data_IF_191025019659
#
_entry.id   IF_191025019659
#
_cell.length_a   1.000
_cell.length_b   1.000
_cell.length_c   1.000
_cell.angle_alpha   90.00
_cell.angle_beta   90.00
_cell.angle_gamma   90.00
#
_symmetry.space_group_name_H-M   'P 1'
#
loop_
_entity.id
_entity.type
_entity.pdbx_description
1 polymer ?
#
# COMPACT_ATOMS: atom_id res chain seq x y z
N UNK A 1 8.91 -4.46 8.19
CA UNK A 1 7.94 -3.75 9.28
C UNK A 1 8.54 -2.60 8.78
N UNK A 2 8.00 -1.38 9.05
CA UNK A 2 8.35 0.03 8.91
C UNK A 2 8.80 -0.02 10.47
N UNK A 3 10.10 0.71 10.27
CA UNK A 3 11.15 0.96 11.02
C UNK A 3 10.64 2.55 11.74
N UNK A 4 9.58 2.76 12.52
CA UNK A 4 9.48 4.00 12.87
C UNK A 4 10.47 4.80 13.72
N UNK A 5 11.32 4.48 13.72
CA UNK A 5 12.63 5.53 13.60
C UNK A 5 12.29 6.71 13.20
N UNK A 6 11.65 7.68 13.35
CA UNK A 6 11.61 9.08 13.00
C UNK A 6 11.54 9.65 11.77
N UNK A 7 10.70 9.37 11.38
CA UNK A 7 10.33 10.27 10.14
C UNK A 7 10.52 11.82 10.88
N UNK A 8 11.64 12.34 10.33
CA UNK A 8 11.48 13.92 10.62
C UNK A 8 10.79 14.95 9.75
N UNK A 9 9.67 14.73 9.29
CA UNK A 9 8.89 15.42 8.84
C UNK A 9 9.55 17.33 9.18
N UNK A 10 9.69 17.84 8.11
CA UNK A 10 8.80 19.51 7.99
C UNK A 10 8.18 19.86 7.66
N UNK A 11 7.70 20.76 7.82
CA UNK A 11 5.72 21.38 7.79
C UNK A 11 5.90 22.76 7.16
N UNK A 12 5.17 22.75 5.73
CA UNK A 12 4.87 24.05 5.29
C UNK A 12 3.34 24.95 6.37
N UNK A 13 3.59 26.01 6.37
CA UNK A 13 2.57 26.54 7.33
C UNK A 13 2.17 27.74 6.53
N UNK A 14 0.94 28.13 6.36
CA UNK A 14 0.37 29.31 6.41
C UNK A 14 0.47 30.11 7.32
N UNK A 15 0.26 31.72 6.92
CA UNK A 15 0.34 33.02 7.25
C UNK A 15 -0.49 32.59 9.17
N UNK A 16 -1.26 31.90 9.25
CA UNK A 16 -1.83 31.53 10.62
C UNK A 16 -1.12 30.67 11.19
N UNK A 17 0.04 30.16 10.86
CA UNK A 17 0.87 29.18 11.59
C UNK A 17 0.26 27.37 11.36
N UNK A 18 -1.07 27.20 10.99
CA UNK A 18 -1.72 25.90 10.20
C UNK A 18 -0.79 25.30 9.57
N UNK A 19 -0.32 24.11 9.35
CA UNK A 19 0.18 23.43 8.85
C UNK A 19 -0.34 22.48 7.65
N UNK A 20 0.05 23.04 6.39
CA UNK A 20 -0.34 22.57 4.86
C UNK A 20 0.17 21.74 3.98
N UNK A 21 1.43 21.53 4.62
CA UNK A 21 1.80 20.59 3.84
C UNK A 21 2.95 19.50 4.60
N UNK A 22 3.52 18.27 4.31
CA UNK A 22 4.89 18.01 4.61
C UNK A 22 5.84 17.82 3.65
N UNK A 23 7.04 18.08 3.97
CA UNK A 23 8.30 18.00 3.15
C UNK A 23 8.69 16.57 4.30
N UNK A 24 9.29 15.45 3.61
CA UNK A 24 10.10 14.77 3.71
C UNK A 24 11.45 14.19 3.03
N UNK A 25 11.75 13.20 2.90
CA UNK A 25 12.79 12.30 2.31
C UNK A 25 12.51 11.75 1.37
N UNK A 26 12.58 11.68 -0.05
CA UNK A 26 12.40 10.48 -0.53
C UNK A 26 12.60 9.60 -0.30
N UNK A 27 13.76 8.69 0.57
CA UNK A 27 13.33 7.63 1.24
C UNK A 27 12.30 7.24 1.89
N UNK A 28 12.02 7.87 2.82
CA UNK A 28 10.77 7.87 3.44
C UNK A 28 9.51 8.35 3.09
N UNK A 29 9.49 8.63 1.96
CA UNK A 29 7.97 8.82 0.85
C UNK A 29 8.11 7.32 0.04
N UNK A 30 9.31 6.84 -0.23
CA UNK A 30 9.09 5.36 -1.04
C UNK A 30 8.18 4.43 0.45
N UNK A 31 9.39 4.49 1.10
CA UNK A 31 8.84 3.35 2.40
C UNK A 31 7.49 3.63 2.43
N UNK A 32 6.99 4.70 2.85
CA UNK A 32 5.19 4.52 3.63
C UNK A 32 4.64 4.64 1.86
N UNK A 33 5.08 4.93 0.87
CA UNK A 33 4.21 4.13 -0.48
C UNK A 33 4.13 2.47 -0.25
N UNK A 34 5.53 1.59 -0.18
CA UNK A 34 6.00 0.40 -0.03
C UNK A 34 4.75 0.05 1.08
N UNK A 35 4.77 0.66 2.10
CA UNK A 35 3.78 0.04 3.38
C UNK A 35 2.25 0.15 2.96
N UNK A 36 1.62 1.39 2.24
CA UNK A 36 0.84 1.68 1.76
C UNK A 36 0.12 0.14 0.80
N UNK A 37 0.91 -0.14 0.13
CA UNK A 37 0.95 -1.31 -1.05
C UNK A 37 0.68 -2.54 -0.35
N UNK A 38 1.75 -2.88 0.62
CA UNK A 38 1.65 -4.04 1.65
C UNK A 38 -0.01 -4.12 2.49
N UNK A 39 -0.25 -2.85 3.17
CA UNK A 39 -2.07 -2.89 3.36
C UNK A 39 -3.14 -3.31 2.37
N UNK A 40 -3.10 -2.48 1.03
CA UNK A 40 -3.82 -2.50 -0.06
C UNK A 40 -3.99 -4.11 -0.38
N UNK A 41 -3.10 -4.97 -0.75
CA UNK A 41 -2.07 -5.69 -1.17
C UNK A 41 -2.96 -6.93 -0.28
N UNK A 42 -3.02 -7.05 1.36
CA UNK A 42 -3.45 -7.92 1.94
C UNK A 42 -5.13 -7.75 2.79
N UNK A 43 -5.53 -6.37 1.93
CA UNK A 43 -6.99 -6.27 2.14
C UNK A 43 -7.23 -6.63 1.29
N UNK A 44 -7.04 -6.72 0.01
CA UNK A 44 -7.59 -7.17 -1.48
C UNK A 44 -7.74 -9.26 -1.37
N UNK A 45 -6.63 -9.50 -0.62
CA UNK A 45 -6.67 -10.95 -0.04
C UNK A 45 -7.86 -11.00 0.64
N UNK A 46 -8.18 -10.28 1.78
CA UNK A 46 -8.92 -10.20 2.55
C UNK A 46 -10.35 -10.31 1.74
N UNK A 47 -10.92 -9.14 1.16
CA UNK A 47 -12.12 -9.61 0.31
C UNK A 47 -12.15 -10.44 -0.51
N UNK A 48 -11.14 -10.99 -1.45
CA UNK A 48 -10.74 -11.96 -2.42
C UNK A 48 -11.44 -13.34 -1.15
N UNK A 49 -10.86 -13.48 -0.28
CA UNK A 49 -11.52 -14.63 0.85
C UNK A 49 -12.93 -14.61 1.48
N UNK A 50 -13.48 -13.14 1.44
CA UNK A 50 -14.99 -13.20 1.70
C UNK A 50 -15.82 -13.23 0.24
N UNK A 51 -15.32 -12.92 -0.87
CA UNK A 51 -15.91 -13.29 -1.86
C UNK A 51 -15.74 -14.24 -2.16
N UNK A 52 -14.72 -15.33 -2.25
CA UNK A 52 -14.81 -16.82 -2.87
C UNK A 52 -15.29 -17.36 -2.85
N UNK A 53 -16.81 -17.93 -3.88
CA UNK A 53 -17.75 -18.51 -3.85
C UNK A 53 -17.27 -19.89 -4.51
N UNK A 54 -16.07 -20.01 -4.77
CA UNK A 54 -15.39 -21.38 -5.38
C UNK A 54 -13.65 -21.26 -5.60
N UNK A 55 -13.25 -22.30 -5.40
CA UNK A 55 -11.42 -22.74 -5.43
C UNK A 55 -11.59 -23.25 -6.97
N UNK A 56 -10.44 -22.60 -7.53
CA UNK A 56 -9.88 -22.79 -9.02
C UNK A 56 -8.07 -23.60 -8.68
N UNK A 57 -8.75 -24.33 -9.48
CA UNK A 57 -7.38 -25.38 -8.84
C UNK A 57 -6.20 -25.00 -9.81
N UNK A 58 -4.67 -25.03 -9.27
CA UNK A 58 -3.63 -23.99 -9.72
C UNK A 58 -3.76 -24.64 -11.69
N UNK A 59 -3.95 -25.79 -11.94
CA UNK A 59 -3.64 -25.86 -12.70
C UNK A 59 -4.64 -25.62 -14.49
N UNK A 60 -6.19 -25.69 -13.86
CA UNK A 60 -7.19 -25.27 -14.55
C UNK A 60 -7.27 -23.31 -14.79
N UNK A 61 -6.50 -22.58 -13.27
CA UNK A 61 -6.67 -21.42 -13.43
C UNK A 61 -5.05 -21.05 -14.71
N UNK A 62 -3.87 -21.65 -15.00
CA UNK A 62 -3.07 -21.52 -15.61
C UNK A 62 -2.89 -21.42 -16.52
N UNK A 63 -4.02 -22.75 -17.23
CA UNK A 63 -4.61 -23.04 -18.59
C UNK A 63 -4.86 -21.96 -19.58
N UNK A 64 -6.09 -21.27 -18.42
CA UNK A 64 -6.85 -20.19 -18.36
C UNK A 64 -6.02 -19.06 -19.16
N UNK A 65 -5.42 -18.93 -18.37
CA UNK A 65 -4.12 -17.72 -18.26
C UNK A 65 -3.67 -17.53 -19.25
N UNK A 66 -3.28 -18.36 -19.81
CA UNK A 66 -1.83 -18.87 -20.83
C UNK A 66 -2.57 -19.00 -22.30
N UNK A 67 -3.83 -18.64 -22.09
CA UNK A 67 -4.77 -18.33 -23.65
C UNK A 67 -5.25 -17.22 -23.98
N UNK A 68 -4.92 -16.05 -22.71
CA UNK A 68 -5.77 -14.63 -22.69
C UNK A 68 -4.20 -13.82 -23.63
#
# INVERSE_FOLDING_TARGET
MLNTEVVKPKYLVDEKGRKTAVVINLKDYNNLLEFIEDLEDANDILKAEKKATEFTPYEKFRQRWLKS
#
